data_IF_041166498864
#
_entry.id   IF_041166498864
#
_cell.length_a   1.000
_cell.length_b   1.000
_cell.length_c   1.000
_cell.angle_alpha   90.00
_cell.angle_beta   90.00
_cell.angle_gamma   90.00
#
_symmetry.space_group_name_H-M   'P 1'
#
loop_
_entity.id
_entity.type
_entity.pdbx_description
1 polymer ?
#
# COMPACT_ATOMS: atom_id res chain seq x y z
N UNK A 1 -10.74 0.11 22.50
CA UNK A 1 -10.86 1.49 21.91
C UNK A 1 -12.17 2.17 21.71
N UNK A 2 -12.85 2.50 22.12
CA UNK A 2 -13.40 3.77 21.14
C UNK A 2 -13.21 5.01 20.81
N UNK A 3 -13.82 5.21 19.17
CA UNK A 3 -13.59 6.41 18.38
C UNK A 3 -14.59 6.77 17.75
N UNK A 4 -14.53 8.01 16.66
CA UNK A 4 -15.36 8.77 16.40
C UNK A 4 -16.17 7.63 15.02
N UNK A 5 -16.87 7.73 14.74
CA UNK A 5 -17.50 7.40 12.96
C UNK A 5 -17.00 8.08 11.75
N UNK A 6 -15.80 7.38 11.66
CA UNK A 6 -15.43 8.33 10.41
C UNK A 6 -16.42 7.92 9.24
N UNK A 7 -16.56 8.66 7.78
CA UNK A 7 -17.74 8.92 7.14
C UNK A 7 -16.12 9.26 5.88
N UNK A 8 -16.14 8.53 4.59
CA UNK A 8 -15.69 9.18 3.51
C UNK A 8 -15.47 7.90 2.72
N UNK A 9 -14.48 8.07 1.96
CA UNK A 9 -13.75 7.55 0.83
C UNK A 9 -12.38 6.42 1.82
N UNK A 10 -12.12 5.13 1.61
CA UNK A 10 -10.69 4.49 2.61
C UNK A 10 -10.13 4.72 1.36
N UNK A 11 -8.79 4.55 1.72
CA UNK A 11 -7.49 4.39 0.85
C UNK A 11 -6.81 3.29 1.64
N UNK A 12 -6.18 2.23 0.62
CA UNK A 12 -5.11 1.83 1.04
C UNK A 12 -3.63 2.33 1.23
N UNK A 13 -2.26 2.75 1.44
CA UNK A 13 -1.02 2.66 1.44
C UNK A 13 -0.11 2.37 1.54
N UNK A 14 0.76 1.79 0.57
CA UNK A 14 1.75 1.24 0.94
C UNK A 14 2.95 1.84 1.08
N UNK A 15 3.42 2.31 2.50
CA UNK A 15 4.78 3.22 2.42
C UNK A 15 5.62 2.66 3.00
N UNK A 16 6.52 3.01 1.36
CA UNK A 16 8.18 2.16 1.23
C UNK A 16 9.14 2.75 1.56
N UNK A 17 9.85 2.55 2.84
CA UNK A 17 11.04 2.95 3.09
C UNK A 17 12.35 1.72 2.66
N UNK A 18 13.85 2.22 2.57
CA UNK A 18 14.67 1.46 2.18
C UNK A 18 14.81 0.24 3.49
N UNK A 19 15.73 -0.24 3.84
CA UNK A 19 16.88 -1.31 4.86
C UNK A 19 17.05 -0.34 5.61
N UNK A 20 17.54 1.20 4.99
CA UNK A 20 18.06 1.97 6.09
C UNK A 20 16.89 2.82 6.82
N UNK A 21 15.76 2.59 6.17
CA UNK A 21 14.67 3.39 7.17
C UNK A 21 14.22 4.62 5.81
N UNK A 22 15.11 4.73 5.14
CA UNK A 22 15.09 6.36 3.75
C UNK A 22 13.37 5.76 3.30
N UNK A 23 12.58 7.17 3.36
CA UNK A 23 11.84 6.91 2.35
C UNK A 23 11.81 6.87 0.88
N UNK A 24 11.17 6.05 0.04
CA UNK A 24 10.93 5.30 -1.27
C UNK A 24 10.58 6.28 -1.86
N UNK A 25 8.67 5.69 -1.75
CA UNK A 25 7.66 5.91 -2.59
C UNK A 25 6.45 5.65 -1.36
N UNK A 26 5.33 5.79 -2.09
CA UNK A 26 3.85 5.83 -1.50
C UNK A 26 3.34 5.35 -2.60
N UNK A 27 2.23 3.99 -2.52
CA UNK A 27 1.53 3.45 -3.59
C UNK A 27 0.17 3.88 -2.81
N UNK A 28 -0.73 3.87 -3.71
CA UNK A 28 -2.50 4.30 -3.34
C UNK A 28 -3.02 3.89 -3.97
N UNK A 29 -3.88 3.25 -3.16
CA UNK A 29 -5.29 2.27 -3.77
C UNK A 29 -6.62 2.46 -3.04
N UNK A 30 -7.32 3.44 -3.65
CA UNK A 30 -9.27 3.34 -3.32
C UNK A 30 -9.50 1.96 -3.39
N UNK A 31 -9.89 1.96 -2.16
CA UNK A 31 -10.76 0.72 -1.99
C UNK A 31 -12.11 0.73 -2.26
N UNK A 32 -12.74 0.35 -3.44
CA UNK A 32 -13.75 -0.19 -3.86
C UNK A 32 -14.83 -1.01 -3.41
N UNK A 33 -14.65 -2.26 -3.17
CA UNK A 33 -15.41 -3.47 -2.17
C UNK A 33 -14.60 -3.92 -1.46
N UNK A 34 -15.37 -4.16 -0.24
CA UNK A 34 -14.59 -4.89 1.32
C UNK A 34 -15.55 -6.32 1.06
N UNK A 35 -14.61 -7.42 1.42
CA UNK A 35 -14.93 -9.13 1.69
C UNK A 35 -14.30 -9.54 2.46
N UNK A 36 -15.10 -9.83 3.68
CA UNK A 36 -14.69 -10.59 5.17
C UNK A 36 -13.76 -9.71 5.61
N UNK A 37 -13.97 -8.50 5.62
CA UNK A 37 -12.90 -7.49 6.14
C UNK A 37 -11.68 -7.37 5.34
N UNK A 38 -11.40 -7.63 4.40
CA UNK A 38 -10.14 -7.38 3.39
C UNK A 38 -10.45 -6.86 2.01
N UNK A 39 -9.78 -5.94 1.26
CA UNK A 39 -9.92 -5.53 0.35
C UNK A 39 -10.25 -6.18 -1.05
N UNK A 40 -11.08 -6.41 -1.59
CA UNK A 40 -11.57 -7.01 -2.96
C UNK A 40 -11.55 -6.58 -4.39
N UNK A 41 -11.96 -5.23 -4.22
CA UNK A 41 -11.80 -4.51 -5.31
C UNK A 41 -10.92 -3.06 -5.10
N UNK A 42 -9.76 -2.82 -5.56
CA UNK A 42 -9.40 -1.83 -5.59
C UNK A 42 -8.76 -0.99 -7.02
N UNK A 43 -8.63 0.34 -6.98
CA UNK A 43 -8.27 1.19 -8.00
C UNK A 43 -6.78 1.78 -7.63
N UNK A 44 -5.48 1.90 -8.15
CA UNK A 44 -4.69 2.36 -8.09
C UNK A 44 -4.87 3.78 -8.74
N UNK A 45 -4.89 4.57 -7.60
CA UNK A 45 -4.79 6.42 -8.22
C UNK A 45 -3.50 7.15 -7.74
N UNK A 46 -3.25 7.88 -8.28
CA UNK A 46 -2.35 8.93 -8.06
C UNK A 46 -3.22 10.34 -7.08
N UNK A 47 -2.50 10.51 -6.20
CA UNK A 47 -3.29 11.53 -5.10
C UNK A 47 -2.21 12.31 -4.45
N UNK A 48 -1.74 13.47 -4.86
CA UNK A 48 -0.21 14.55 -4.28
C UNK A 48 -0.71 14.81 -2.38
N UNK A 49 -2.00 15.04 -2.06
CA UNK A 49 -2.13 15.19 -0.71
C UNK A 49 -1.62 13.63 0.38
N UNK A 50 -2.39 12.57 -0.33
CA UNK A 50 -2.04 11.76 0.45
C UNK A 50 -1.02 11.06 -0.04
N UNK A 51 0.03 11.16 -0.87
CA UNK A 51 1.58 11.00 -0.99
C UNK A 51 2.22 11.70 -0.07
N UNK A 52 1.77 13.24 0.34
CA UNK A 52 2.78 13.58 0.85
C UNK A 52 2.23 13.40 2.58
N UNK A 53 1.04 12.78 2.75
CA UNK A 53 1.12 12.30 3.91
C UNK A 53 1.91 10.81 3.97
N UNK A 54 1.75 10.04 3.25
CA UNK A 54 2.84 8.93 3.07
C UNK A 54 4.23 8.99 3.25
N UNK A 55 4.68 10.10 2.47
CA UNK A 55 5.96 10.21 2.37
C UNK A 55 6.34 11.34 4.23
N UNK A 56 5.24 11.72 4.78
CA UNK A 56 5.43 12.33 5.92
C UNK A 56 5.69 11.35 6.85
N UNK A 57 4.90 10.27 6.97
CA UNK A 57 4.88 9.04 7.64
C UNK A 57 6.04 8.39 7.73
N UNK A 58 6.93 7.56 6.66
CA UNK A 58 7.43 7.32 5.79
C UNK A 58 8.92 7.94 6.68
N UNK A 59 9.37 9.04 6.80
CA UNK A 59 10.39 9.89 6.99
C UNK A 59 10.18 10.08 8.57
N UNK A 60 9.28 10.00 9.05
CA UNK A 60 9.24 10.53 10.98
C UNK A 60 9.20 8.94 11.49
N UNK A 61 8.46 8.02 10.51
CA UNK A 61 8.76 6.41 11.50
C UNK A 61 10.25 5.75 11.14
N UNK A 62 11.02 6.24 10.00
CA UNK A 62 12.03 5.40 9.28
C UNK A 62 11.72 3.90 9.84
N UNK A 63 10.30 3.37 9.65
CA UNK A 63 10.25 2.01 9.46
C UNK A 63 10.70 1.17 8.32
N UNK A 64 11.12 -0.32 8.32
CA UNK A 64 12.19 -1.03 7.10
C UNK A 64 10.98 -1.78 6.48
N UNK A 65 11.16 -1.64 5.16
CA UNK A 65 10.60 -1.76 3.92
C UNK A 65 9.04 -1.53 4.12
N UNK A 66 8.07 -2.47 3.68
CA UNK A 66 6.65 -2.11 3.64
C UNK A 66 6.07 -1.59 4.68
N UNK A 67 4.94 -0.43 4.77
CA UNK A 67 4.21 0.07 6.47
C UNK A 67 2.95 -0.28 5.30
N UNK A 68 2.02 -0.80 5.42
CA UNK A 68 0.38 -0.71 5.55
C UNK A 68 -0.05 0.36 6.09
N UNK A 69 -0.92 0.92 5.28
CA UNK A 69 -1.36 2.06 5.87
C UNK A 69 -3.05 2.45 5.75
N UNK A 70 -3.76 2.49 6.43
CA UNK A 70 -4.75 2.88 6.21
C UNK A 70 -5.73 4.21 6.04
N UNK A 71 -6.04 4.90 5.39
CA UNK A 71 -6.49 6.04 5.69
C UNK A 71 -7.75 6.75 4.87
N UNK A 72 -8.69 7.16 5.88
CA UNK A 72 -9.99 7.61 5.59
C UNK A 72 -10.07 9.17 4.87
N UNK A 73 -10.81 9.39 3.61
CA UNK A 73 -11.04 10.44 2.89
C UNK A 73 -11.98 10.82 3.08
N UNK A 74 -12.41 12.60 3.86
CA UNK A 74 -13.81 12.31 3.98
C UNK A 74 -13.90 13.86 3.81
N UNK A 75 -14.93 14.38 4.65
CA UNK A 75 -15.25 16.12 4.83
C UNK A 75 -14.20 17.04 5.40
N UNK A 76 -13.54 16.03 6.33
CA UNK A 76 -13.10 16.81 7.82
C UNK A 76 -11.26 16.30 7.02
N UNK A 77 -11.36 16.00 5.86
CA UNK A 77 -9.58 15.75 5.25
C UNK A 77 -9.34 14.35 5.23
N UNK A 78 -7.64 14.38 5.55
CA UNK A 78 -7.09 12.73 5.81
C UNK A 78 -7.31 12.40 7.11
N UNK A 79 -7.29 11.30 7.36
CA UNK A 79 -7.40 10.77 8.60
C UNK A 79 -6.78 9.38 9.06
N UNK A 80 -5.61 8.82 9.26
CA UNK A 80 -4.92 7.76 9.68
C UNK A 80 -5.45 7.10 10.46
N UNK A 81 -6.05 5.91 10.43
CA UNK A 81 -6.96 4.73 10.88
C UNK A 81 -6.18 3.51 11.54
N UNK A 82 -5.46 3.27 10.66
CA UNK A 82 -4.06 2.03 11.09
C UNK A 82 -2.71 1.85 10.29
N UNK A 83 -1.37 1.48 11.28
CA UNK A 83 -0.40 1.37 10.24
C UNK A 83 0.11 -0.10 10.83
N UNK A 84 0.18 -0.86 9.55
CA UNK A 84 0.75 -1.87 9.97
C UNK A 84 2.06 -2.41 9.37
N UNK A 85 3.32 -2.74 10.15
CA UNK A 85 5.18 -2.38 9.47
C UNK A 85 5.04 -4.37 8.71
N UNK A 86 4.20 -4.15 7.80
CA UNK A 86 3.75 -5.66 7.00
C UNK A 86 3.24 -5.49 5.72
N UNK A 87 3.14 -6.10 5.15
CA UNK A 87 2.63 -6.59 3.34
C UNK A 87 1.37 -6.19 4.58
N UNK A 88 0.35 -5.60 3.55
CA UNK A 88 -0.80 -5.51 3.53
C UNK A 88 -1.65 -6.75 2.63
N UNK A 89 -2.84 -6.63 3.18
CA UNK A 89 -3.52 -8.20 1.72
C UNK A 89 -4.48 -6.77 0.57
N UNK A 90 -3.74 -5.44 0.82
CA UNK A 90 -4.12 -4.92 -0.56
C UNK A 90 -2.23 -4.97 -1.21
N UNK A 91 -1.44 -5.09 -0.83
CA UNK A 91 -0.02 -4.92 -1.78
C UNK A 91 0.04 -5.64 -2.96
N UNK A 92 -1.13 -6.79 -3.61
CA UNK A 92 -1.18 -7.64 -4.71
C UNK A 92 -1.63 -6.64 -5.82
N UNK A 93 -2.29 -5.41 -5.19
CA UNK A 93 -3.42 -4.85 -6.20
C UNK A 93 -1.72 -3.65 -6.66
N UNK A 94 -0.68 -3.17 -5.75
CA UNK A 94 0.39 -2.51 -5.92
C UNK A 94 0.84 -3.38 -7.24
N UNK A 95 1.40 -4.59 -6.47
CA UNK A 95 2.22 -5.24 -7.51
C UNK A 95 1.27 -5.42 -8.78
N UNK A 96 -0.09 -5.46 -9.43
CA UNK A 96 -0.44 -5.94 -11.07
C UNK A 96 -0.34 -4.40 -11.23
N UNK A 97 -0.40 -3.45 -10.73
CA UNK A 97 -0.38 -2.02 -10.78
C UNK A 97 0.88 -1.45 -11.35
N UNK A 98 2.02 -2.72 -11.57
CA UNK A 98 3.64 -2.40 -12.30
C UNK A 98 4.61 -2.46 -10.89
N UNK A 99 4.28 -2.57 -9.47
CA UNK A 99 5.17 -2.40 -8.05
C UNK A 99 5.79 -3.66 -7.97
N UNK A 100 7.17 -3.82 -7.62
CA UNK A 100 7.70 -5.19 -7.24
C UNK A 100 8.55 -5.20 -6.14
N UNK A 101 8.29 -4.86 -5.40
CA UNK A 101 8.85 -4.31 -3.86
C UNK A 101 9.46 -5.03 -3.39
N UNK A 102 8.74 -6.75 -3.34
CA UNK A 102 9.71 -7.67 -3.30
C UNK A 102 11.42 -7.78 -3.99
N UNK A 103 11.32 -7.73 -4.64
CA UNK A 103 12.26 -7.53 -6.11
C UNK A 103 13.54 -6.70 -5.12
N UNK A 104 12.72 -5.24 -4.92
CA UNK A 104 13.51 -4.29 -4.31
C UNK A 104 14.19 -4.44 -3.35
N UNK A 105 13.44 -5.21 -1.72
CA UNK A 105 13.61 -5.64 -0.66
C UNK A 105 15.32 -6.92 -0.80
N UNK A 106 15.20 -7.48 -2.10
CA UNK A 106 16.17 -8.76 -2.15
C UNK A 106 17.15 -7.77 -3.09
N UNK A 107 16.76 -6.59 -3.52
CA UNK A 107 18.13 -6.43 -3.84
C UNK A 107 19.01 -5.39 -3.48
N UNK A 108 18.09 -4.49 -2.05
CA UNK A 108 18.74 -3.84 -0.90
C UNK A 108 19.36 -5.15 -0.08
N UNK A 109 18.88 -6.07 -0.13
CA UNK A 109 19.17 -6.46 1.32
C UNK A 109 21.13 -7.25 0.67
N UNK A 110 21.18 -7.36 -0.83
CA UNK A 110 22.47 -7.92 -1.82
C UNK A 110 23.31 -6.64 -1.55
N UNK A 111 22.72 -5.55 -1.20
CA UNK A 111 23.54 -4.25 -1.15
C UNK A 111 23.46 -3.60 -2.79
N UNK A 112 22.72 -3.97 -3.62
CA UNK A 112 22.25 -3.71 -5.03
C UNK A 112 21.04 -2.49 -4.92
N UNK A 113 21.23 -1.57 -5.68
CA UNK A 113 20.07 -0.61 -6.23
C UNK A 113 19.27 -1.51 -6.93
N UNK A 114 17.93 -1.24 -6.40
CA UNK A 114 16.75 -1.65 -7.41
C UNK A 114 16.44 -1.08 -8.23
N UNK A 115 15.76 -1.31 -8.95
CA UNK A 115 14.87 -1.14 -10.64
C UNK A 115 14.27 0.04 -10.08
N UNK A 116 14.30 1.18 -10.77
CA UNK A 116 13.48 2.20 -10.92
C UNK A 116 11.78 1.72 -10.98
N UNK A 117 12.06 0.99 -12.29
CA UNK A 117 10.54 0.39 -12.53
C UNK A 117 9.78 -0.40 -11.40
N UNK A 118 10.08 -0.88 -10.52
CA UNK A 118 9.95 -1.71 -9.58
C UNK A 118 9.16 -0.62 -8.68
N UNK A 119 9.68 0.48 -8.57
CA UNK A 119 9.14 1.39 -7.50
C UNK A 119 8.27 2.19 -7.23
N UNK A 120 7.39 2.22 -9.13
CA UNK A 120 6.28 2.90 -9.70
C UNK A 120 5.09 2.06 -9.88
N UNK A 121 3.56 2.76 -9.42
CA UNK A 121 2.60 2.24 -10.02
C UNK A 121 2.28 2.98 -11.41
N UNK A 122 1.09 1.99 -12.15
CA UNK A 122 0.43 2.63 -13.05
C UNK A 122 -0.87 3.35 -12.45
N UNK A 123 -1.09 4.33 -12.08
CA UNK A 123 -2.75 4.87 -11.95
C UNK A 123 -3.70 4.30 -12.72
N UNK A 124 -5.17 4.20 -12.16
CA UNK A 124 -5.85 4.01 -12.73
C UNK A 124 -6.05 2.36 -13.29
N UNK A 125 -5.62 1.41 -12.30
CA UNK A 125 -5.23 0.40 -12.88
C UNK A 125 -6.54 -0.43 -11.74
N UNK A 126 -8.10 -0.77 -12.43
CA UNK A 126 -8.73 -1.68 -11.30
C UNK A 126 -8.70 -2.72 -11.15
N UNK A 127 -8.62 -3.71 -9.91
CA UNK A 127 -8.04 -4.87 -10.28
C UNK A 127 -9.44 -5.65 -8.65
N UNK A 128 -9.66 -6.51 -9.13
CA UNK A 128 -10.01 -7.68 -8.07
C UNK A 128 -9.81 -8.86 -7.90
N UNK A 129 -9.72 -9.37 -6.26
CA UNK A 129 -8.86 -10.90 -5.82
C UNK A 129 -10.44 -11.37 -6.56
N UNK A 130 -10.18 -12.83 -7.02
CA UNK A 130 -10.89 -13.90 -7.05
C UNK A 130 -10.24 -14.86 -6.53
N UNK A 131 -10.96 -16.21 -6.47
CA UNK A 131 -11.15 -17.06 -5.40
C UNK A 131 -10.47 -18.66 -6.63
N UNK A 132 -9.26 -18.99 -6.41
CA UNK A 132 -9.55 -19.98 -7.46
C UNK A 132 -9.27 -21.46 -6.80
N UNK A 133 -9.21 -22.49 -6.81
CA UNK A 133 -9.24 -24.01 -6.32
C UNK A 133 -8.62 -24.84 -7.42
N UNK A 134 -7.55 -25.50 -6.17
CA UNK A 134 -6.21 -26.25 -7.02
C UNK A 134 -6.30 -27.70 -6.72
N UNK A 135 -5.85 -28.44 -7.37
CA UNK A 135 -5.88 -29.61 -6.80
C UNK A 135 -4.44 -30.42 -6.14
N UNK A 136 -4.19 -30.63 -4.93
CA UNK A 136 -2.56 -30.67 -4.41
C UNK A 136 -2.76 -32.07 -4.32
N UNK A 137 -1.39 -32.55 -5.24
CA UNK A 137 -1.03 -33.83 -5.88
C UNK A 137 -0.36 -33.73 -4.57
N UNK A 138 -0.41 -35.57 -3.88
CA UNK A 138 0.41 -35.93 -2.90
C UNK A 138 1.72 -36.70 -3.20
#
# INVERSE_FOLDING_TARGET
LIQERLTGQEHGLDIINNLEGSYITTFIKRKLTMRAGETDRAVTVENAEIKQLGEKIGQNLGHIGNLDCDVMVGSKGLCVLELNPRFGGGYPFSQIAGANIPAALIAWANGEKANESWLRVEGNITSSKYDRLVTIQG
#
